data_IF_309384574021
#
_entry.id   IF_309384574021
#
_cell.length_a   1.000
_cell.length_b   1.000
_cell.length_c   1.000
_cell.angle_alpha   90.00
_cell.angle_beta   90.00
_cell.angle_gamma   90.00
#
_symmetry.space_group_name_H-M   'P 1'
#
loop_
_entity.id
_entity.type
_entity.pdbx_description
1 polymer ?
#
# COMPACT_ATOMS: atom_id res chain seq x y z
N UNK A 1 -42.94 -0.78 27.74
CA UNK A 1 -41.47 -0.84 28.43
C UNK A 1 -41.01 -2.26 27.77
N UNK A 2 -40.18 -0.86 27.20
CA UNK A 2 -39.65 -1.17 25.90
C UNK A 2 -38.37 -1.98 25.58
N UNK A 3 -38.21 -2.45 24.67
CA UNK A 3 -36.51 -3.07 23.96
C UNK A 3 -36.25 -2.74 23.04
N UNK A 4 -36.42 -1.65 22.64
CA UNK A 4 -35.84 -1.28 21.68
C UNK A 4 -34.32 -0.33 21.53
N UNK A 5 -33.53 -0.85 22.50
CA UNK A 5 -32.04 -0.38 22.52
C UNK A 5 -30.80 -1.20 22.41
N UNK A 6 -30.79 -2.01 22.05
CA UNK A 6 -29.67 -3.32 22.10
C UNK A 6 -28.75 -3.85 21.01
N UNK A 7 -30.09 -3.08 19.62
CA UNK A 7 -29.36 -3.79 18.27
C UNK A 7 -28.43 -2.55 17.33
N UNK A 8 -27.81 -1.54 18.24
CA UNK A 8 -27.03 -0.33 17.52
C UNK A 8 -25.92 -0.76 17.92
N UNK A 9 -25.29 -1.65 18.34
CA UNK A 9 -23.77 -1.85 18.96
C UNK A 9 -23.38 -2.82 18.36
N UNK A 10 -24.05 -3.47 17.14
CA UNK A 10 -23.67 -5.09 17.28
C UNK A 10 -23.08 -5.08 15.58
N UNK A 11 -23.46 -3.37 14.70
CA UNK A 11 -23.25 -3.79 13.41
C UNK A 11 -21.77 -3.03 13.17
N UNK A 12 -21.30 -2.41 14.45
CA UNK A 12 -20.41 -1.58 14.00
C UNK A 12 -19.05 -2.21 14.35
N UNK A 13 -18.83 -3.86 14.89
CA UNK A 13 -18.03 -4.22 15.42
C UNK A 13 -17.46 -6.01 14.72
N UNK A 14 -18.40 -5.97 13.51
CA UNK A 14 -18.33 -7.15 12.46
C UNK A 14 -17.48 -6.31 11.15
N UNK A 15 -17.44 -4.76 10.90
CA UNK A 15 -16.46 -4.69 9.94
C UNK A 15 -14.91 -4.66 10.86
N UNK A 16 -14.83 -4.39 12.21
CA UNK A 16 -13.90 -4.41 12.09
C UNK A 16 -12.85 -5.66 12.74
N UNK A 17 -13.38 -6.59 12.62
CA UNK A 17 -12.84 -8.00 12.93
C UNK A 17 -11.93 -8.89 11.64
N UNK A 18 -13.06 -8.01 10.35
CA UNK A 18 -12.45 -9.17 8.91
C UNK A 18 -11.73 -7.71 8.61
N UNK A 19 -11.69 -6.65 9.22
CA UNK A 19 -10.37 -5.34 8.81
C UNK A 19 -9.08 -6.10 9.02
N UNK A 20 -8.95 -5.84 10.77
CA UNK A 20 -8.03 -6.71 11.59
C UNK A 20 -7.32 -7.78 10.33
N UNK A 21 -7.83 -8.91 10.03
CA UNK A 21 -7.51 -9.85 9.64
C UNK A 21 -6.75 -9.23 8.23
N UNK A 22 -7.44 -8.13 7.11
CA UNK A 22 -6.76 -8.16 6.19
C UNK A 22 -5.58 -7.23 6.16
N UNK A 23 -5.60 -6.40 7.61
CA UNK A 23 -4.49 -5.54 7.23
C UNK A 23 -3.21 -6.45 8.16
N UNK A 24 -3.05 -7.29 8.69
CA UNK A 24 -2.41 -8.50 9.31
C UNK A 24 -1.94 -9.09 8.29
N UNK A 25 -2.50 -9.12 7.08
CA UNK A 25 -2.45 -10.29 5.62
C UNK A 25 -1.40 -9.40 5.07
N UNK A 26 -1.78 -8.13 5.27
CA UNK A 26 -1.46 -6.90 3.54
C UNK A 26 -0.07 -6.65 4.21
N UNK A 27 0.49 -6.93 5.92
CA UNK A 27 1.40 -6.28 6.44
C UNK A 27 2.87 -7.58 6.50
N UNK A 28 1.80 -8.84 6.47
CA UNK A 28 2.98 -10.04 6.32
C UNK A 28 3.36 -9.83 5.14
N UNK A 29 2.62 -9.89 3.88
CA UNK A 29 3.10 -9.86 2.21
C UNK A 29 4.14 -8.87 2.41
N UNK A 30 4.09 -7.49 2.98
CA UNK A 30 5.23 -6.78 2.76
C UNK A 30 6.27 -7.15 3.22
N UNK A 31 6.65 -7.61 4.51
CA UNK A 31 7.60 -8.27 5.02
C UNK A 31 8.22 -9.16 4.30
N UNK A 32 7.47 -10.02 4.07
CA UNK A 32 7.94 -11.28 2.67
C UNK A 32 8.52 -10.76 1.18
N UNK A 33 8.09 -9.19 1.02
CA UNK A 33 8.54 -8.04 -0.15
C UNK A 33 9.49 -8.06 0.37
N UNK A 34 10.04 -7.06 1.06
CA UNK A 34 11.27 -6.55 2.14
C UNK A 34 12.16 -7.57 1.62
N UNK A 35 12.16 -8.97 2.44
CA UNK A 35 12.94 -9.72 2.29
C UNK A 35 13.38 -10.07 0.71
N UNK A 36 12.48 -10.61 0.16
CA UNK A 36 12.94 -11.04 -1.62
C UNK A 36 13.38 -9.88 -2.26
N UNK A 37 13.34 -8.19 -1.39
CA UNK A 37 14.17 -6.95 -2.24
C UNK A 37 15.36 -7.36 -1.67
N UNK A 38 15.78 -7.77 -0.85
CA UNK A 38 17.27 -7.69 0.19
C UNK A 38 17.91 -8.62 -1.13
N UNK A 39 16.93 -10.23 -1.23
CA UNK A 39 17.02 -10.87 -1.87
C UNK A 39 17.71 -10.80 -3.43
N UNK A 40 17.16 -9.80 -3.71
CA UNK A 40 17.19 -9.32 -5.39
C UNK A 40 16.05 -9.68 -6.22
N UNK A 41 14.95 -10.61 -5.80
CA UNK A 41 14.32 -11.16 -6.32
C UNK A 41 13.05 -10.10 -6.64
N UNK A 42 13.27 -9.02 -7.75
CA UNK A 42 11.86 -7.93 -7.36
C UNK A 42 11.22 -7.96 -8.22
N UNK A 43 10.67 -9.46 -9.07
CA UNK A 43 9.42 -9.85 -9.57
C UNK A 43 8.56 -10.77 -8.83
N UNK A 44 9.34 -11.39 -7.95
CA UNK A 44 8.32 -12.35 -6.75
C UNK A 44 7.66 -10.78 -5.58
N UNK A 45 8.93 -9.66 -5.50
CA UNK A 45 8.48 -8.87 -4.33
C UNK A 45 7.43 -7.98 -4.77
N UNK A 46 6.99 -7.50 -6.29
CA UNK A 46 6.37 -6.79 -7.01
C UNK A 46 5.02 -7.44 -6.84
N UNK A 47 5.07 -9.20 -7.11
CA UNK A 47 3.86 -9.63 -7.07
C UNK A 47 3.04 -9.45 -5.73
N UNK A 48 3.66 -9.96 -4.01
CA UNK A 48 3.76 -9.91 -3.02
C UNK A 48 2.78 -8.44 -2.74
N UNK A 49 3.89 -7.38 -2.79
CA UNK A 49 3.53 -6.43 -2.99
C UNK A 49 2.04 -5.34 -3.54
N UNK A 50 2.06 -6.26 -4.61
CA UNK A 50 0.23 -5.92 -5.41
C UNK A 50 -0.91 -6.76 -4.85
N UNK A 51 -0.52 -7.91 -4.22
CA UNK A 51 -1.33 -8.90 -3.09
C UNK A 51 -1.80 -7.73 -2.46
N UNK A 52 -0.57 -7.26 -1.06
CA UNK A 52 -1.00 -6.43 -0.15
C UNK A 52 -1.66 -5.04 -0.56
N UNK A 53 -1.24 -4.42 -1.84
CA UNK A 53 -1.78 -3.30 -1.71
C UNK A 53 -3.40 -3.85 -2.29
N UNK A 54 -3.59 -4.95 -3.09
CA UNK A 54 -5.08 -5.34 -3.10
C UNK A 54 -5.66 -5.80 -2.33
N UNK A 55 -5.43 -5.82 -1.42
CA UNK A 55 -5.62 -6.33 0.75
C UNK A 55 -5.87 -5.12 1.11
N UNK A 56 -5.20 -4.26 0.83
CA UNK A 56 -4.58 -3.39 1.75
C UNK A 56 -4.68 -1.84 0.67
N UNK A 57 -5.57 -1.21 0.11
CA UNK A 57 -5.53 -0.21 -1.09
C UNK A 57 -5.39 0.88 -0.50
N UNK A 58 -5.18 1.57 0.88
CA UNK A 58 -4.68 2.50 1.82
C UNK A 58 -3.21 2.33 2.02
N UNK A 59 -2.80 1.02 1.85
CA UNK A 59 -1.46 0.44 2.41
C UNK A 59 -0.04 1.45 1.49
N UNK A 60 0.14 2.98 2.30
CA UNK A 60 1.16 3.51 2.20
C UNK A 60 2.26 3.15 1.61
N UNK A 61 2.95 2.56 2.72
CA UNK A 61 4.27 1.64 2.94
C UNK A 61 4.67 0.84 1.50
N UNK A 62 3.32 -0.12 1.06
CA UNK A 62 3.28 -0.66 0.03
C UNK A 62 3.23 -0.47 -1.52
N UNK A 63 2.35 0.81 -1.10
CA UNK A 63 2.03 1.67 -2.09
C UNK A 63 3.53 2.52 -2.95
N UNK A 64 4.40 2.93 -2.11
CA UNK A 64 5.66 3.33 -1.85
C UNK A 64 6.66 2.22 -2.25
N UNK A 65 7.01 1.01 -1.96
CA UNK A 65 7.61 0.08 -2.06
C UNK A 65 7.15 -0.38 -3.61
N UNK A 66 6.13 -0.46 -3.81
CA UNK A 66 5.69 -1.12 -5.16
C UNK A 66 5.76 -0.04 -6.28
N UNK A 67 6.00 1.11 -5.95
CA UNK A 67 6.06 2.35 -6.50
C UNK A 67 7.81 2.77 -7.08
N UNK A 68 8.64 2.14 -5.86
CA UNK A 68 10.17 2.28 -6.13
C UNK A 68 10.51 1.10 -7.45
N UNK A 69 9.83 -0.09 -7.03
CA UNK A 69 9.86 -1.20 -8.04
C UNK A 69 10.25 -0.85 -9.40
N UNK A 70 8.24 -0.53 -10.09
CA UNK A 70 8.31 0.17 -11.00
C UNK A 70 9.27 0.90 -11.68
N UNK A 71 9.68 2.29 -10.66
CA UNK A 71 10.33 3.38 -10.70
C UNK A 71 12.08 2.51 -11.47
N UNK A 72 12.46 1.77 -10.71
CA UNK A 72 13.69 1.04 -11.36
C UNK A 72 13.53 0.30 -12.17
N UNK A 73 12.29 0.07 -12.39
CA UNK A 73 11.61 -1.23 -13.89
C UNK A 73 11.50 0.18 -15.52
N UNK A 74 11.42 1.26 -14.92
CA UNK A 74 11.21 2.63 -15.86
C UNK A 74 10.10 2.56 -16.31
N UNK A 75 9.43 1.70 -15.33
CA UNK A 75 7.20 1.99 -15.63
C UNK A 75 7.01 3.37 -14.73
N UNK A 76 7.52 4.21 -15.52
CA UNK A 76 7.48 5.63 -15.01
C UNK A 76 5.77 6.10 -14.79
N UNK A 77 4.92 5.97 -15.54
CA UNK A 77 3.35 6.09 -15.28
C UNK A 77 2.97 5.52 -14.23
N UNK A 78 3.03 4.48 -13.82
CA UNK A 78 2.46 3.26 -13.05
C UNK A 78 3.32 3.90 -11.54
N UNK A 79 4.51 3.96 -11.54
CA UNK A 79 5.06 4.26 -10.58
C UNK A 79 4.76 6.22 -9.88
N UNK A 80 4.10 6.71 -10.87
CA UNK A 80 4.44 8.17 -10.79
C UNK A 80 2.64 7.68 -9.97
N UNK A 81 1.18 7.21 -10.16
CA UNK A 81 0.09 6.65 -10.02
C UNK A 81 0.43 6.03 -8.29
N UNK A 82 1.33 5.33 -8.17
CA UNK A 82 1.79 4.70 -7.15
C UNK A 82 1.95 5.63 -5.69
N UNK A 83 2.96 6.32 -6.97
CA UNK A 83 3.63 7.80 -5.64
C UNK A 83 2.55 8.56 -4.85
N UNK A 84 1.82 8.78 -5.88
CA UNK A 84 0.80 9.75 -5.72
C UNK A 84 -0.07 9.13 -4.61
N UNK A 85 -0.44 8.75 -4.30
CA UNK A 85 -1.41 7.67 -3.65
C UNK A 85 -0.85 7.23 -2.41
N UNK A 86 0.37 6.72 -2.51
CA UNK A 86 0.75 7.08 -1.27
C UNK A 86 0.99 8.11 -0.25
N UNK A 87 1.84 9.47 -1.26
CA UNK A 87 1.68 10.45 -0.56
C UNK A 87 0.23 11.33 -0.53
N UNK A 88 -0.48 11.18 -1.28
CA UNK A 88 -1.90 11.51 -0.49
C UNK A 88 -2.47 10.57 0.76
N UNK A 89 -2.19 9.23 1.44
CA UNK A 89 -2.19 8.92 2.26
C UNK A 89 -1.14 9.37 3.61
N UNK A 90 0.07 9.93 3.31
CA UNK A 90 1.24 9.81 4.31
C UNK A 90 1.81 11.17 3.44
N UNK A 91 1.09 12.94 3.35
CA UNK A 91 1.45 14.01 2.94
C UNK A 91 2.85 14.07 3.59
N UNK A 92 3.78 13.58 5.05
CA UNK A 92 4.19 13.87 5.38
C UNK A 92 5.78 13.35 4.74
N UNK A 93 5.59 12.32 3.74
CA UNK A 93 6.82 11.04 3.24
C UNK A 93 7.29 12.22 2.62
N UNK A 94 8.52 12.71 3.01
CA UNK A 94 9.24 13.56 2.38
C UNK A 94 10.15 12.57 0.99
N UNK A 95 10.27 11.37 1.75
CA UNK A 95 11.43 10.27 0.32
C UNK A 95 9.87 10.09 -0.48
N UNK A 96 8.68 10.13 -0.56
CA UNK A 96 7.77 9.50 -1.38
C UNK A 96 8.02 10.81 -2.27
N UNK A 97 7.47 12.10 -1.54
CA UNK A 97 7.31 13.20 -2.60
C UNK A 97 8.87 13.55 -3.66
N UNK A 98 10.08 12.99 -3.31
CA UNK A 98 11.20 13.06 -3.72
C UNK A 98 11.15 12.02 -5.11
N UNK A 99 10.54 10.64 -4.54
CA UNK A 99 10.73 9.90 -5.33
C UNK A 99 9.56 10.20 -6.44
N UNK A 100 8.23 10.95 -6.37
CA UNK A 100 7.62 11.28 -7.37
C UNK A 100 8.10 12.41 -7.66
N UNK A 101 8.87 13.35 -7.18
CA UNK A 101 9.41 14.71 -8.21
C UNK A 101 10.64 13.75 -9.22
N UNK A 102 11.38 12.80 -8.91
CA UNK A 102 12.51 11.96 -9.66
C UNK A 102 11.70 11.58 -10.39
N UNK A 103 10.44 10.79 -10.38
CA UNK A 103 9.89 10.10 -11.65
C UNK A 103 9.08 11.00 -12.86
N UNK A 104 8.06 12.08 -12.34
CA UNK A 104 8.06 12.86 -12.76
C UNK A 104 9.12 13.48 -14.19
N UNK A 105 10.09 13.94 -13.43
CA UNK A 105 11.20 14.59 -14.10
C UNK A 105 12.04 13.45 -14.91
N UNK A 106 12.17 12.28 -14.90
CA UNK A 106 12.81 11.58 -15.63
C UNK A 106 11.69 10.97 -16.97
N UNK A 107 10.28 11.77 -16.64
CA UNK A 107 9.54 11.04 -17.58
C UNK A 107 9.11 12.19 -18.61
N UNK A 108 9.96 13.39 -18.09
CA UNK A 108 9.96 14.53 -19.24
C UNK A 108 11.20 14.92 -19.74
N UNK A 109 12.04 13.66 -20.10
CA UNK A 109 12.94 13.26 -20.55
C UNK A 109 13.40 12.52 -21.99
#
# INVERSE_FOLDING_TARGET
MNYFQFLFSGFLLISLFSCSNAERDANNLYVQADNLIKNNEYGKATELLTQAVKIKPDFAGGLYVLGDLYYRRSSLDTAIDLFSKSLALQPDNFDCANKLANALGKRTV
#
